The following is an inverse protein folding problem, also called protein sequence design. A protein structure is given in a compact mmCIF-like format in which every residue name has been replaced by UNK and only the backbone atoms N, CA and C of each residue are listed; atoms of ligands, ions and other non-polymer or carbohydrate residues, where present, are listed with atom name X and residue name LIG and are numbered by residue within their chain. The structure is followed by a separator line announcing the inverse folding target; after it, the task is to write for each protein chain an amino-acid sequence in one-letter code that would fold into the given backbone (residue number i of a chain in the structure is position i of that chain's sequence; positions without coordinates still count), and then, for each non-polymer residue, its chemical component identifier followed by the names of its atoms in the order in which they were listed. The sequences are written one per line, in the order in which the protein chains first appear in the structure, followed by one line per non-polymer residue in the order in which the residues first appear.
data_IF_662998468031
#
_entry.id   IF_662998468031
#
_cell.length_a   1.000
_cell.length_b   1.000
_cell.length_c   1.000
_cell.angle_alpha   90.00
_cell.angle_beta   90.00
_cell.angle_gamma   90.00
#
_symmetry.space_group_name_H-M   'P 1'
#
loop_
_entity.id
_entity.type
_entity.pdbx_description
1 polymer ?
#
# COMPACT_ATOMS: atom_id res chain seq x y z
N UNK A 1 -2.05 19.72 6.36
CA UNK A 1 -2.04 18.33 7.29
C UNK A 1 -3.21 17.37 6.97
N UNK A 2 -3.80 16.82 5.90
CA UNK A 2 -5.00 15.93 5.87
C UNK A 2 -5.03 14.52 5.94
N UNK A 3 -5.58 14.04 7.24
CA UNK A 3 -5.78 12.89 7.14
C UNK A 3 -6.53 12.15 6.31
N UNK A 4 -6.36 11.37 5.69
CA UNK A 4 -7.71 10.52 5.26
C UNK A 4 -7.41 8.64 5.66
N UNK A 5 -8.44 8.07 6.31
CA UNK A 5 -8.43 6.85 6.53
C UNK A 5 -9.24 6.61 5.40
N UNK A 6 -8.34 5.62 4.70
CA UNK A 6 -8.98 4.74 3.70
C UNK A 6 -9.31 3.12 4.41
N UNK A 7 -11.02 2.94 4.16
CA UNK A 7 -11.13 1.26 4.56
C UNK A 7 -11.61 1.05 3.04
N UNK A 8 -10.67 0.64 2.57
CA UNK A 8 -10.80 -0.02 0.99
C UNK A 8 -11.17 -1.45 1.08
N UNK A 9 -12.39 -2.53 1.43
CA UNK A 9 -12.47 -2.87 1.02
C UNK A 9 -12.27 -5.02 1.61
N UNK A 10 -10.96 -4.42 1.82
CA UNK A 10 -10.62 -5.76 2.23
C UNK A 10 -9.11 -5.96 3.53
N UNK A 11 -9.76 -6.34 4.56
CA UNK A 11 -8.95 -6.96 5.46
C UNK A 11 -7.60 -6.16 5.97
N UNK A 12 -6.82 -4.87 5.59
CA UNK A 12 -6.01 -4.39 6.37
C UNK A 12 -6.36 -2.76 6.51
N UNK A 13 -5.55 -1.95 7.32
CA UNK A 13 -5.84 -0.59 8.15
C UNK A 13 -4.45 -0.05 7.08
N UNK A 14 -5.03 1.13 6.32
CA UNK A 14 -4.42 1.59 5.36
C UNK A 14 -4.62 3.33 6.16
N UNK A 15 -3.56 4.49 6.17
CA UNK A 15 -3.29 5.29 6.06
C UNK A 15 -2.71 6.48 5.01
N UNK A 16 -3.37 7.58 5.04
CA UNK A 16 -2.44 8.70 3.95
C UNK A 16 -2.33 9.59 4.68
N UNK A 17 -1.65 10.52 4.13
CA UNK A 17 -0.31 11.42 4.20
C UNK A 17 -0.04 12.41 3.34
N UNK A 18 -0.06 13.63 3.31
CA UNK A 18 -0.44 14.53 2.07
C UNK A 18 0.66 15.80 2.47
N UNK A 19 1.34 15.38 1.97
CA UNK A 19 2.90 16.48 2.51
C UNK A 19 2.31 17.84 1.34
N UNK A 20 1.86 17.72 0.51
CA UNK A 20 1.93 19.07 -0.69
C UNK A 20 2.95 18.58 -2.07
N UNK A 21 4.10 18.48 -1.43
CA UNK A 21 4.92 17.71 -2.78
C UNK A 21 4.95 16.21 -2.76
N UNK A 22 4.42 15.58 -2.20
CA UNK A 22 4.36 14.30 -1.67
C UNK A 22 3.17 13.92 -1.04
N UNK A 23 2.70 12.11 -1.21
CA UNK A 23 2.08 11.10 -0.31
C UNK A 23 2.53 10.19 0.29
N UNK A 24 2.08 9.65 1.38
CA UNK A 24 2.32 8.54 1.40
C UNK A 24 1.23 7.77 2.18
N UNK A 25 1.15 6.41 2.09
CA UNK A 25 0.16 5.70 1.74
C UNK A 25 1.17 4.79 3.47
N UNK A 26 0.29 4.00 4.09
CA UNK A 26 0.80 3.54 5.03
C UNK A 26 -0.30 2.08 5.40
N UNK A 27 0.24 1.19 5.57
CA UNK A 27 -0.88 -0.21 5.85
C UNK A 27 -0.56 -1.10 6.62
N UNK A 28 -1.14 -1.69 7.76
CA UNK A 28 -0.86 -2.84 8.70
C UNK A 28 -1.32 -3.95 7.48
N UNK A 29 -0.53 -4.33 7.39
CA UNK A 29 -0.64 -6.02 6.44
C UNK A 29 -0.73 -7.42 7.70
N UNK A 30 -0.29 -6.91 8.66
CA UNK A 30 -0.17 -7.94 9.58
C UNK A 30 -0.18 -8.92 9.14
N UNK A 31 0.72 -9.65 8.14
CA UNK A 31 1.96 -10.75 7.56
C UNK A 31 3.43 -10.46 7.48
N UNK A 32 4.19 -11.79 7.55
CA UNK A 32 5.47 -11.48 7.24
C UNK A 32 5.68 -10.69 5.98
N UNK A 33 6.60 -9.99 5.90
CA UNK A 33 7.42 -9.28 4.46
C UNK A 33 7.61 -10.03 3.10
N UNK A 34 8.21 -11.30 3.66
CA UNK A 34 8.35 -12.24 2.74
C UNK A 34 6.78 -13.00 2.24
N UNK A 35 5.50 -12.53 2.28
CA UNK A 35 4.65 -13.63 1.87
C UNK A 35 4.05 -11.97 1.13
N UNK A 36 4.69 -11.13 1.15
CA UNK A 36 4.12 -9.96 -0.02
C UNK A 36 4.57 -9.39 -0.65
N UNK A 37 4.27 -9.44 -2.17
CA UNK A 37 4.66 -8.87 -3.12
C UNK A 37 3.87 -7.62 -3.79
N UNK A 38 4.69 -6.62 -4.15
CA UNK A 38 3.49 -5.67 -4.25
C UNK A 38 4.32 -4.66 -5.54
N UNK A 39 3.44 -4.64 -6.65
CA UNK A 39 3.84 -4.21 -8.33
C UNK A 39 3.17 -2.95 -7.97
N UNK A 40 3.68 -1.90 -8.79
CA UNK A 40 3.01 -0.66 -9.38
C UNK A 40 3.27 -0.65 -10.92
N UNK A 41 1.74 -0.40 -11.53
CA UNK A 41 1.12 -0.39 -12.81
C UNK A 41 0.34 1.17 -13.00
N UNK A 42 1.32 1.62 -13.58
CA UNK A 42 0.72 3.29 -13.63
C UNK A 42 0.18 3.74 -12.42
N UNK A 43 -0.79 4.35 -12.00
CA UNK A 43 -1.99 4.69 -10.90
C UNK A 43 -2.09 4.16 -9.69
N UNK A 44 -1.86 2.65 -10.09
CA UNK A 44 -2.56 1.34 -9.11
C UNK A 44 -1.23 0.55 -8.05
N UNK A 45 -1.26 0.25 -7.29
CA UNK A 45 -0.68 -0.89 -6.71
C UNK A 45 -1.43 -1.65 -6.72
N UNK A 46 -0.58 -2.98 -6.95
CA UNK A 46 -1.60 -4.48 -7.03
C UNK A 46 -0.68 -5.06 -5.74
N UNK A 47 -1.41 -5.27 -4.91
CA UNK A 47 -0.54 -5.98 -3.81
C UNK A 47 -1.12 -7.52 -3.45
N UNK A 48 -0.20 -8.40 -3.64
CA UNK A 48 -0.49 -10.26 -3.13
C UNK A 48 0.21 -10.24 -2.05
N UNK A 49 -0.67 -11.33 -1.48
CA UNK A 49 -0.71 -11.78 -0.29
C UNK A 49 -0.84 -13.19 -0.13
N UNK A 50 0.70 -13.91 0.03
CA UNK A 50 0.58 -15.41 0.12
C UNK A 50 0.38 -16.15 1.49
N UNK A 51 -0.72 -17.19 2.15
CA UNK A 51 -0.73 -17.71 3.02
C UNK A 51 -1.31 -19.00 3.00
N UNK A 52 -1.19 -19.77 3.81
CA UNK A 52 -1.58 -21.16 3.54
C UNK A 52 -1.45 -21.85 2.07
N UNK A 53 -0.61 -21.45 1.41
CA UNK A 53 -0.49 -21.98 -0.02
C UNK A 53 -2.08 -21.19 -1.05
N UNK A 54 -2.69 -20.46 -0.18
CA UNK A 54 -3.96 -19.65 -1.20
C UNK A 54 -3.12 -18.13 -1.41
N UNK A 55 -3.58 -17.56 -2.51
CA UNK A 55 -3.15 -16.16 -2.58
C UNK A 55 -4.12 -15.38 -2.60
N UNK A 56 -4.27 -14.13 -1.90
CA UNK A 56 -5.32 -13.00 -2.08
C UNK A 56 -4.48 -11.77 -2.78
N UNK A 57 -5.26 -11.30 -3.71
CA UNK A 57 -4.79 -9.58 -4.45
C UNK A 57 -5.75 -8.65 -4.15
N UNK A 58 -4.69 -7.46 -3.78
CA UNK A 58 -6.01 -6.53 -3.51
C UNK A 58 -5.46 -5.30 -4.38
N UNK A 59 -5.94 -4.24 -5.40
CA UNK A 59 -5.79 -3.70 -5.70
C UNK A 59 -5.85 -1.76 -5.12
N UNK A 60 -5.29 -0.85 -5.17
CA UNK A 60 -4.70 0.10 -4.27
C UNK A 60 -5.05 1.27 -5.28
N UNK A 61 -5.78 2.09 -5.70
CA UNK A 61 -5.52 3.34 -6.20
C UNK A 61 -5.00 4.37 -5.71
N UNK A 62 -3.44 4.47 -6.46
CA UNK A 62 -2.42 5.79 -5.58
C UNK A 62 -2.95 7.15 -6.71
N UNK A 63 -2.18 8.25 -6.08
CA UNK A 63 -2.39 9.49 -6.77
C UNK A 63 -1.60 9.25 -7.84
N UNK A 64 -1.60 10.05 -8.81
CA UNK A 64 -0.96 9.84 -10.43
C UNK A 64 0.89 10.83 -9.41
N UNK A 65 1.72 10.15 -10.02
CA UNK A 65 2.92 10.42 -9.54
C UNK A 65 4.08 9.37 -9.84
N UNK A 66 5.80 9.49 -9.42
CA UNK A 66 6.70 8.39 -9.19
C UNK A 66 6.27 7.78 -7.91
N UNK A 67 6.04 6.66 -7.91
CA UNK A 67 5.85 5.71 -6.80
C UNK A 67 7.21 4.82 -6.35
N UNK A 68 7.48 5.02 -5.24
CA UNK A 68 8.04 3.68 -4.57
C UNK A 68 7.26 3.08 -3.42
N UNK A 69 7.71 1.73 -3.29
CA UNK A 69 7.23 0.89 -2.17
C UNK A 69 8.35 0.42 -1.18
N UNK A 70 8.09 0.24 -0.05
CA UNK A 70 9.01 -0.22 0.93
C UNK A 70 7.51 -1.13 2.04
N UNK A 71 8.72 -2.29 2.53
CA UNK A 71 7.77 -3.35 3.17
C UNK A 71 8.83 -3.53 4.53
N UNK A 72 8.09 -3.41 5.70
CA UNK A 72 9.24 -3.26 6.83
C UNK A 72 8.17 -3.84 8.06
N UNK A 73 8.48 -5.14 8.46
CA UNK A 73 7.86 -5.84 9.75
C UNK A 73 6.14 -5.73 9.20
N UNK A 74 5.91 -5.81 8.42
CA UNK A 74 4.36 -6.42 7.70
C UNK A 74 3.52 -5.16 7.78
N UNK A 75 4.21 -3.68 7.36
CA UNK A 75 3.97 -2.64 7.16
C UNK A 75 4.46 -2.20 5.77
N UNK A 76 3.91 -1.81 4.49
CA UNK A 76 3.40 -1.64 3.83
C UNK A 76 3.80 0.39 3.44
N UNK A 77 4.48 0.07 3.19
CA UNK A 77 4.77 2.00 2.95
C UNK A 77 4.98 2.30 1.16
N UNK A 78 3.81 3.19 0.86
CA UNK A 78 4.19 4.09 -0.71
C UNK A 78 4.18 4.91 -0.37
N UNK A 79 5.58 5.28 -0.85
CA UNK A 79 5.76 7.15 -1.36
C UNK A 79 5.14 7.62 -2.71
N UNK A 80 4.45 8.46 -3.02
CA UNK A 80 4.29 9.06 -4.26
C UNK A 80 4.79 10.29 -4.22
N UNK A 81 5.99 10.94 -5.48
CA UNK A 81 6.09 12.25 -5.70
C UNK A 81 5.27 12.90 -6.80
N UNK A 82 4.89 13.66 -6.31
CA UNK A 82 3.86 14.88 -7.22
C UNK A 82 4.28 15.55 -8.09
#
# INVERSE_FOLDING_TARGET
MTHLQFTDRDEWMARRYDYGDSVVIVADIGVDDDAVTVDVLDDTAIVVIEHDGESTQSELALPEGDAQVFMNNGILTIQIEL
#
